data_IF_083166539125
#
_entry.id   IF_083166539125
#
_cell.length_a   1.000
_cell.length_b   1.000
_cell.length_c   1.000
_cell.angle_alpha   90.00
_cell.angle_beta   90.00
_cell.angle_gamma   90.00
#
_symmetry.space_group_name_H-M   'P 1'
#
loop_
_entity.id
_entity.type
_entity.pdbx_description
1 polymer ?
#
# COMPACT_ATOMS: atom_id res chain seq x y z
N UNK A 1 -84.42 31.33 99.82
CA UNK A 1 -83.04 30.88 100.14
C UNK A 1 -82.59 29.84 98.92
N UNK A 2 -83.23 29.18 98.16
CA UNK A 2 -82.66 27.91 97.17
C UNK A 2 -82.67 28.40 95.71
N UNK A 3 -82.79 29.71 94.97
CA UNK A 3 -82.57 30.31 93.85
C UNK A 3 -81.31 31.01 93.29
N UNK A 4 -80.63 31.72 94.14
CA UNK A 4 -79.22 32.03 93.91
C UNK A 4 -78.23 30.83 94.55
N UNK A 5 -78.01 29.75 94.47
CA UNK A 5 -77.46 28.63 94.62
C UNK A 5 -76.87 27.65 93.23
N UNK A 6 -78.15 28.15 93.02
CA UNK A 6 -78.09 26.89 91.41
C UNK A 6 -77.61 27.95 90.76
N UNK A 7 -77.98 29.18 90.47
CA UNK A 7 -77.14 29.99 89.04
C UNK A 7 -75.10 30.02 89.96
N UNK A 8 -75.20 30.53 90.65
CA UNK A 8 -73.18 30.25 91.27
C UNK A 8 -72.67 29.14 90.66
N UNK A 9 -73.26 27.65 90.67
CA UNK A 9 -73.17 26.52 90.69
C UNK A 9 -73.01 26.44 88.99
N UNK A 10 -73.93 26.63 88.42
CA UNK A 10 -74.30 26.64 86.93
C UNK A 10 -73.26 27.50 86.41
N UNK A 11 -72.53 28.98 86.73
CA UNK A 11 -71.47 29.21 86.40
C UNK A 11 -70.53 28.89 86.53
N UNK A 12 -70.12 28.22 87.50
CA UNK A 12 -68.96 27.54 87.57
C UNK A 12 -68.70 26.46 86.81
N UNK A 13 -69.86 25.51 86.42
CA UNK A 13 -69.82 24.48 85.84
C UNK A 13 -69.84 25.00 84.11
N UNK A 14 -70.19 26.32 84.06
CA UNK A 14 -69.62 26.71 82.30
C UNK A 14 -68.70 26.98 82.34
N UNK A 15 -67.72 27.77 83.26
CA UNK A 15 -66.37 28.22 82.89
C UNK A 15 -65.30 26.58 83.16
N UNK A 16 -65.77 25.72 83.77
CA UNK A 16 -65.20 24.73 83.86
C UNK A 16 -65.38 23.75 82.27
N UNK A 17 -66.52 23.82 81.92
CA UNK A 17 -66.52 23.14 80.78
C UNK A 17 -66.08 24.14 79.41
N UNK A 18 -65.85 25.51 79.42
CA UNK A 18 -65.25 26.05 78.73
C UNK A 18 -63.84 25.88 78.66
N UNK A 19 -63.42 25.55 79.56
CA UNK A 19 -61.87 25.54 80.48
C UNK A 19 -61.63 24.15 79.40
N UNK A 20 -62.44 23.21 79.61
CA UNK A 20 -62.31 21.94 79.34
C UNK A 20 -62.74 21.73 77.59
N UNK A 21 -62.85 22.54 77.28
CA UNK A 21 -63.32 22.86 75.63
C UNK A 21 -62.36 23.74 74.82
N UNK A 22 -61.51 24.48 75.32
CA UNK A 22 -60.49 25.12 75.37
C UNK A 22 -59.18 24.14 75.13
N UNK A 23 -59.04 23.76 76.11
CA UNK A 23 -57.99 22.71 76.49
C UNK A 23 -58.04 21.27 75.67
N UNK A 24 -59.51 20.92 75.22
CA UNK A 24 -59.20 20.01 74.24
C UNK A 24 -59.20 20.23 72.44
N UNK A 25 -59.60 21.85 72.78
CA UNK A 25 -59.58 22.47 71.02
C UNK A 25 -57.94 22.65 71.16
N UNK A 26 -57.10 23.06 71.99
CA UNK A 26 -55.57 23.03 71.99
C UNK A 26 -55.08 21.90 72.05
N UNK A 27 -54.79 20.77 72.44
CA UNK A 27 -54.45 19.25 72.75
C UNK A 27 -54.76 18.89 71.29
N UNK A 28 -56.19 19.03 70.96
CA UNK A 28 -56.48 18.09 70.01
C UNK A 28 -56.29 18.66 68.12
N UNK A 29 -55.90 19.62 68.60
CA UNK A 29 -55.68 20.28 67.42
C UNK A 29 -54.06 20.87 67.05
N UNK A 30 -53.35 21.09 67.72
CA UNK A 30 -52.10 21.52 67.25
C UNK A 30 -51.12 20.26 67.41
N UNK A 31 -51.28 20.06 67.96
CA UNK A 31 -50.33 18.04 68.53
C UNK A 31 -50.39 17.36 67.23
N UNK A 32 -51.66 17.12 66.68
CA UNK A 32 -51.74 15.96 65.76
C UNK A 32 -51.43 17.19 64.52
N UNK A 33 -51.41 18.52 64.21
CA UNK A 33 -50.99 19.07 62.99
C UNK A 33 -49.69 18.91 63.03
N UNK A 34 -48.83 19.70 64.03
CA UNK A 34 -47.43 19.69 63.56
C UNK A 34 -46.91 18.66 63.68
N UNK A 35 -47.16 16.89 64.08
CA UNK A 35 -46.97 15.65 63.64
C UNK A 35 -47.05 15.86 62.02
N UNK A 36 -48.36 16.43 61.34
CA UNK A 36 -48.94 15.71 60.46
C UNK A 36 -47.90 16.80 59.51
N UNK A 37 -47.05 18.21 59.80
CA UNK A 37 -46.54 19.16 58.89
C UNK A 37 -45.23 18.28 59.03
N UNK A 38 -44.41 17.70 60.20
CA UNK A 38 -43.52 17.25 60.31
C UNK A 38 -43.20 15.76 58.88
N UNK A 39 -44.60 14.81 59.06
CA UNK A 39 -44.25 13.60 58.59
C UNK A 39 -44.28 14.31 56.80
N UNK A 40 -44.96 15.07 56.24
CA UNK A 40 -44.80 16.34 55.34
C UNK A 40 -43.75 16.53 54.67
N UNK A 41 -43.02 17.27 56.04
CA UNK A 41 -41.87 18.12 55.21
C UNK A 41 -40.62 16.39 55.18
N UNK A 42 -40.77 15.84 55.67
CA UNK A 42 -39.83 14.10 55.83
C UNK A 42 -40.21 13.84 54.38
N UNK A 43 -41.33 13.33 53.93
CA UNK A 43 -42.34 13.41 52.87
C UNK A 43 -41.41 14.08 51.53
N UNK A 44 -41.89 15.19 51.66
CA UNK A 44 -40.74 16.12 50.90
C UNK A 44 -39.79 16.28 50.36
N UNK A 45 -39.11 16.23 51.62
CA UNK A 45 -37.05 16.56 51.64
C UNK A 45 -37.26 14.74 50.96
N UNK A 46 -37.64 13.81 51.35
CA UNK A 46 -37.45 12.52 50.56
C UNK A 46 -37.42 12.52 49.14
N UNK A 47 -38.75 13.19 48.33
CA UNK A 47 -39.25 13.36 47.30
C UNK A 47 -38.30 13.90 46.46
N UNK A 48 -37.81 15.48 47.18
CA UNK A 48 -36.20 15.74 46.84
C UNK A 48 -35.30 15.33 46.39
N UNK A 49 -35.01 14.28 47.67
CA UNK A 49 -33.30 13.66 47.12
C UNK A 49 -33.87 12.56 45.99
N UNK A 50 -35.03 11.84 45.74
CA UNK A 50 -35.29 11.13 44.90
C UNK A 50 -35.42 11.38 43.70
N UNK A 51 -35.66 12.87 43.46
CA UNK A 51 -35.88 14.47 42.22
C UNK A 51 -34.29 14.08 41.56
N UNK A 52 -33.54 14.84 42.50
CA UNK A 52 -31.98 14.82 42.49
C UNK A 52 -31.69 14.01 41.99
N UNK A 53 -31.62 12.71 42.68
CA UNK A 53 -30.65 11.17 41.96
C UNK A 53 -31.74 10.95 40.75
N UNK A 54 -32.40 11.27 40.57
CA UNK A 54 -32.99 10.51 38.76
C UNK A 54 -32.16 11.98 38.15
N UNK A 55 -32.16 13.17 38.34
CA UNK A 55 -32.20 14.00 37.58
C UNK A 55 -30.61 13.79 37.06
N UNK A 56 -30.04 13.49 38.27
CA UNK A 56 -28.66 13.31 38.35
C UNK A 56 -27.80 12.07 36.88
N UNK A 57 -28.89 10.83 37.24
CA UNK A 57 -28.70 9.60 36.26
C UNK A 57 -28.94 9.91 35.04
N UNK A 58 -30.08 10.93 34.57
CA UNK A 58 -30.63 11.59 33.37
C UNK A 58 -29.29 11.87 32.52
N UNK A 59 -28.68 13.00 33.46
CA UNK A 59 -27.80 13.68 33.18
C UNK A 59 -26.29 12.99 32.38
N UNK A 60 -26.10 12.07 33.13
CA UNK A 60 -25.00 11.09 33.29
C UNK A 60 -25.41 9.89 32.08
N UNK A 61 -26.71 9.71 31.80
CA UNK A 61 -26.98 8.75 31.28
C UNK A 61 -27.26 9.85 29.57
N UNK A 62 -27.13 10.91 29.69
CA UNK A 62 -27.24 11.59 28.23
C UNK A 62 -25.60 11.84 27.88
N UNK A 63 -24.64 11.87 28.81
CA UNK A 63 -22.99 12.21 28.31
C UNK A 63 -22.81 10.89 28.32
N UNK A 64 -22.95 9.93 28.50
CA UNK A 64 -22.80 8.41 28.15
C UNK A 64 -23.12 8.29 26.52
N UNK A 65 -24.26 8.77 26.48
CA UNK A 65 -25.17 8.66 25.00
C UNK A 65 -24.12 9.64 23.94
N UNK A 66 -23.94 10.90 24.33
CA UNK A 66 -22.96 11.69 23.56
C UNK A 66 -21.85 10.89 23.47
N UNK A 67 -20.99 10.29 24.45
CA UNK A 67 -19.58 9.84 24.30
C UNK A 67 -19.96 8.69 23.40
N UNK A 68 -21.09 8.08 23.30
CA UNK A 68 -20.97 6.91 21.99
C UNK A 68 -21.11 7.25 20.90
N UNK A 69 -21.58 8.59 20.65
CA UNK A 69 -21.79 9.07 19.46
C UNK A 69 -20.18 9.32 18.59
N UNK A 70 -19.56 9.69 19.84
CA UNK A 70 -18.68 10.40 19.15
C UNK A 70 -17.48 9.49 18.71
N UNK A 71 -17.95 8.26 19.98
CA UNK A 71 -16.74 6.86 19.37
C UNK A 71 -17.38 6.23 18.26
N UNK A 72 -18.44 5.98 17.91
CA UNK A 72 -19.46 5.36 16.60
C UNK A 72 -18.62 6.46 15.21
N UNK A 73 -18.82 7.79 15.80
CA UNK A 73 -17.89 8.67 14.46
C UNK A 73 -16.72 8.09 14.48
N UNK A 74 -16.13 8.30 15.13
CA UNK A 74 -14.38 8.53 14.87
C UNK A 74 -14.18 6.54 14.24
N UNK A 75 -14.92 5.60 14.73
CA UNK A 75 -15.13 4.41 14.36
C UNK A 75 -15.66 4.32 12.84
N UNK A 76 -16.22 5.17 12.19
CA UNK A 76 -16.73 5.02 11.14
C UNK A 76 -15.72 6.10 10.01
N UNK A 77 -15.55 7.08 10.41
CA UNK A 77 -13.76 7.69 9.65
C UNK A 77 -12.77 6.99 9.84
N UNK A 78 -12.51 6.24 11.14
CA UNK A 78 -11.15 5.09 10.72
C UNK A 78 -11.36 4.21 9.46
N UNK A 79 -12.82 3.54 9.45
CA UNK A 79 -13.19 2.54 8.71
C UNK A 79 -13.04 2.74 7.26
N UNK A 80 -13.82 4.52 7.09
CA UNK A 80 -13.49 4.93 5.90
C UNK A 80 -12.35 5.51 5.46
N UNK A 81 -10.76 5.69 6.24
CA UNK A 81 -9.86 5.97 5.70
C UNK A 81 -9.22 4.48 5.47
N UNK A 82 -9.39 3.27 6.31
CA UNK A 82 -8.80 2.25 6.00
C UNK A 82 -9.30 1.30 4.48
N UNK A 83 -10.59 1.88 4.01
CA UNK A 83 -10.83 1.26 2.82
C UNK A 83 -10.88 2.28 1.93
N UNK A 84 -10.29 3.50 1.39
CA UNK A 84 -9.24 4.10 0.75
C UNK A 84 -8.28 4.04 0.66
N UNK A 85 -7.27 2.97 1.83
CA UNK A 85 -6.09 3.08 1.59
C UNK A 85 -5.91 1.20 0.84
N UNK A 86 -7.16 1.01 1.53
CA UNK A 86 -7.21 -0.57 0.84
C UNK A 86 -7.28 -0.66 -0.75
N UNK A 87 -8.33 0.60 -1.08
CA UNK A 87 -8.35 0.77 -2.61
C UNK A 87 -6.99 1.04 -3.43
N UNK A 88 -6.29 2.07 -2.62
CA UNK A 88 -4.91 2.82 -3.42
C UNK A 88 -3.90 1.58 -3.23
N UNK A 89 -3.69 0.68 -2.19
CA UNK A 89 -3.00 -0.42 -2.18
C UNK A 89 -3.38 -1.39 -3.17
N UNK A 90 -4.51 -2.00 -3.44
CA UNK A 90 -4.50 -2.80 -4.59
C UNK A 90 -4.75 -1.89 -6.10
N UNK A 91 -4.43 -1.07 -6.50
CA UNK A 91 -4.52 -0.31 -7.78
C UNK A 91 -3.30 -0.39 -7.92
N UNK A 92 -1.92 0.41 -6.70
CA UNK A 92 -0.14 -0.17 -6.64
C UNK A 92 -0.11 -1.93 -7.68
N UNK A 93 -0.83 -2.55 -6.47
CA UNK A 93 -0.32 -3.89 -6.30
C UNK A 93 -1.01 -4.41 -7.97
N UNK A 94 -1.90 -4.26 -8.97
CA UNK A 94 -2.16 -4.18 -10.43
C UNK A 94 -0.91 -3.38 -11.48
N UNK A 95 -0.82 -2.39 -10.75
CA UNK A 95 0.56 -1.64 -11.69
C UNK A 95 1.39 -2.41 -11.64
N UNK A 96 2.45 -2.84 -10.30
CA UNK A 96 3.22 -3.98 -10.45
C UNK A 96 3.46 -4.98 -11.39
N UNK A 97 2.19 -5.52 -10.55
CA UNK A 97 2.15 -6.88 -11.64
C UNK A 97 1.92 -6.76 -12.84
N UNK A 98 1.49 -5.74 -13.71
CA UNK A 98 1.86 -5.62 -15.27
C UNK A 98 3.38 -5.17 -15.43
N UNK A 99 3.83 -4.17 -14.80
CA UNK A 99 5.08 -3.98 -15.06
C UNK A 99 6.33 -5.30 -14.78
N UNK A 100 5.72 -5.85 -13.97
CA UNK A 100 6.53 -7.33 -13.81
C UNK A 100 6.70 -8.02 -15.01
N UNK A 101 4.97 -8.03 -15.88
CA UNK A 101 5.16 -8.74 -16.56
C UNK A 101 6.04 -8.27 -18.36
N UNK A 102 5.70 -7.37 -18.10
CA UNK A 102 6.57 -6.16 -18.93
C UNK A 102 8.59 -6.93 -19.17
N UNK A 103 8.96 -6.52 -17.69
CA UNK A 103 10.14 -6.85 -17.78
C UNK A 103 10.85 -8.12 -17.96
N UNK A 104 9.57 -9.37 -17.73
CA UNK A 104 9.89 -10.61 -18.11
C UNK A 104 10.01 -10.79 -19.55
N UNK A 105 8.69 -10.08 -20.55
CA UNK A 105 9.06 -10.36 -21.70
C UNK A 105 10.33 -9.14 -22.54
N UNK A 106 10.68 -8.01 -21.93
CA UNK A 106 11.86 -7.73 -21.98
C UNK A 106 12.66 -8.47 -22.04
N UNK A 107 12.81 -8.81 -20.97
CA UNK A 107 14.46 -10.12 -20.56
C UNK A 107 13.60 -11.39 -21.53
N UNK A 108 12.87 -12.07 -21.89
CA UNK A 108 13.01 -12.95 -23.12
C UNK A 108 13.07 -12.22 -24.22
N UNK A 109 12.81 -10.99 -24.44
CA UNK A 109 13.30 -10.52 -25.97
C UNK A 109 14.86 -10.06 -25.77
N UNK A 110 15.19 -9.69 -24.58
CA UNK A 110 16.78 -9.23 -24.59
C UNK A 110 17.53 -10.46 -24.86
N UNK A 111 17.53 -12.16 -24.22
CA UNK A 111 18.11 -13.51 -24.20
C UNK A 111 17.85 -13.60 -25.62
N UNK A 112 16.91 -13.64 -26.62
CA UNK A 112 16.27 -14.04 -27.63
C UNK A 112 17.58 -13.41 -28.74
N UNK A 113 17.45 -11.92 -28.43
CA UNK A 113 18.70 -11.13 -29.53
C UNK A 113 20.36 -11.42 -28.97
N UNK A 114 20.51 -11.69 -27.64
CA UNK A 114 21.22 -12.25 -27.34
C UNK A 114 21.99 -13.24 -28.05
N UNK A 115 20.94 -14.41 -28.00
CA UNK A 115 21.48 -16.17 -28.56
C UNK A 115 21.57 -15.66 -30.63
N UNK A 116 20.90 -14.80 -31.22
CA UNK A 116 20.39 -14.29 -32.14
C UNK A 116 22.41 -13.81 -32.52
N UNK A 117 22.51 -12.76 -32.17
CA UNK A 117 24.08 -12.35 -31.87
C UNK A 117 24.97 -13.48 -32.28
N UNK A 118 25.15 -14.16 -30.99
CA UNK A 118 25.95 -15.43 -30.60
C UNK A 118 25.60 -16.33 -32.10
N UNK A 119 24.95 -16.55 -32.71
CA UNK A 119 24.77 -17.15 -33.65
C UNK A 119 25.50 -16.69 -34.77
N UNK A 120 24.84 -15.31 -35.11
CA UNK A 120 25.29 -14.51 -36.37
C UNK A 120 26.95 -14.48 -36.12
N UNK A 121 27.50 -14.10 -34.75
CA UNK A 121 28.91 -14.08 -34.37
C UNK A 121 29.62 -15.46 -34.67
N UNK A 122 29.41 -16.65 -34.73
CA UNK A 122 29.95 -17.67 -34.82
C UNK A 122 29.52 -18.07 -36.40
N UNK A 123 28.55 -17.95 -36.75
CA UNK A 123 28.57 -18.28 -38.07
C UNK A 123 29.61 -17.29 -39.42
N UNK A 124 30.25 -17.37 -39.45
CA UNK A 124 30.51 -17.51 -41.04
C UNK A 124 32.07 -17.29 -41.83
N UNK A 125 32.89 -17.06 -40.97
CA UNK A 125 34.37 -15.94 -41.04
C UNK A 125 35.42 -17.01 -41.09
N UNK A 126 36.11 -17.71 -42.08
CA UNK A 126 37.11 -18.28 -41.94
C UNK A 126 38.56 -17.41 -41.90
N UNK A 127 39.21 -17.52 -40.86
CA UNK A 127 40.27 -16.54 -41.03
C UNK A 127 41.98 -17.08 -41.48
N UNK A 128 42.40 -16.70 -42.33
CA UNK A 128 43.73 -17.77 -42.74
C UNK A 128 45.07 -16.46 -42.81
N UNK A 129 45.92 -17.29 -41.42
CA UNK A 129 46.95 -16.86 -40.97
C UNK A 129 47.68 -17.22 -41.61
N UNK A 130 48.71 -16.04 -42.87
CA UNK A 130 50.18 -16.67 -43.50
C UNK A 130 51.04 -16.69 -42.52
N UNK A 131 51.87 -17.29 -42.08
CA UNK A 131 53.09 -16.76 -41.85
C UNK A 131 54.34 -17.57 -42.56
N UNK A 132 55.70 -17.05 -41.98
CA UNK A 132 56.67 -17.27 -43.49
C UNK A 132 56.61 -17.00 -44.53
N UNK A 133 56.15 -15.67 -44.68
CA UNK A 133 56.03 -14.54 -46.22
C UNK A 133 57.21 -14.26 -46.00
N UNK A 134 57.70 -12.93 -45.65
CA UNK A 134 58.62 -12.04 -44.92
C UNK A 134 59.86 -13.14 -44.68
N UNK A 135 60.91 -13.15 -45.60
CA UNK A 135 61.93 -13.89 -45.07
C UNK A 135 62.94 -13.08 -43.72
N UNK A 136 62.72 -11.67 -44.29
CA UNK A 136 62.97 -10.56 -42.75
C UNK A 136 62.76 -10.42 -41.57
N UNK A 137 61.34 -10.80 -41.62
CA UNK A 137 60.61 -11.03 -40.41
C UNK A 137 59.62 -12.28 -40.65
N UNK A 138 59.84 -13.42 -40.34
CA UNK A 138 59.08 -14.86 -40.32
C UNK A 138 58.17 -15.03 -39.28
N UNK A 139 57.67 -14.10 -38.33
CA UNK A 139 56.62 -14.10 -37.81
C UNK A 139 55.67 -12.52 -37.94
N UNK A 140 56.03 -12.36 -38.72
CA UNK A 140 54.97 -11.14 -39.57
C UNK A 140 53.58 -12.13 -40.32
N UNK A 141 52.51 -11.24 -39.67
CA UNK A 141 51.28 -12.15 -40.02
C UNK A 141 50.68 -11.61 -41.15
N UNK A 142 50.30 -12.08 -42.25
CA UNK A 142 49.94 -12.17 -43.73
C UNK A 142 47.98 -12.77 -43.43
N UNK A 143 46.90 -11.71 -43.53
CA UNK A 143 45.76 -12.54 -43.35
C UNK A 143 44.91 -12.09 -44.21
N UNK A 144 44.17 -13.05 -44.42
CA UNK A 144 42.81 -13.35 -45.48
C UNK A 144 41.87 -13.73 -44.16
N UNK A 145 40.49 -13.05 -44.85
CA UNK A 145 39.29 -13.34 -44.05
C UNK A 145 38.49 -13.63 -45.01
N UNK A 146 37.29 -14.70 -45.23
CA UNK A 146 36.62 -15.17 -45.97
C UNK A 146 35.35 -16.15 -45.36
N UNK A 147 34.20 -15.41 -46.24
CA UNK A 147 33.14 -15.94 -45.61
C UNK A 147 32.12 -16.82 -47.04
N UNK A 148 31.50 -17.17 -46.74
CA UNK A 148 30.41 -17.56 -47.68
C UNK A 148 29.21 -17.19 -47.36
N UNK A 149 28.93 -16.59 -48.91
CA UNK A 149 27.53 -15.42 -48.58
C UNK A 149 26.30 -16.45 -48.76
N UNK A 150 24.84 -15.80 -48.97
CA UNK A 150 23.71 -16.36 -48.95
C UNK A 150 23.57 -17.06 -49.89
N UNK A 151 24.31 -16.56 -51.02
CA UNK A 151 24.22 -17.61 -52.55
C UNK A 151 24.95 -18.82 -52.46
N UNK A 152 26.29 -19.07 -51.11
CA UNK A 152 27.07 -19.69 -51.29
C UNK A 152 28.41 -19.41 -52.13
N UNK A 153 28.47 -18.45 -52.43
CA UNK A 153 29.66 -18.10 -53.39
C UNK A 153 30.66 -17.50 -52.06
N UNK A 154 31.94 -17.82 -52.50
CA UNK A 154 33.21 -16.89 -52.22
C UNK A 154 33.07 -15.41 -51.47
N UNK A 155 33.33 -14.97 -50.32
CA UNK A 155 33.24 -13.75 -50.61
C UNK A 155 34.79 -13.13 -49.15
N UNK A 156 35.79 -12.29 -50.31
CA UNK A 156 36.42 -11.88 -48.89
C UNK A 156 36.50 -10.40 -48.19
N UNK A 157 36.37 -10.58 -47.03
CA UNK A 157 35.69 -9.20 -46.18
C UNK A 157 36.57 -9.15 -46.00
N UNK A 158 38.41 -9.13 -45.96
CA UNK A 158 39.58 -8.40 -45.42
C UNK A 158 40.82 -9.26 -45.60
N UNK A 159 41.80 -8.16 -46.00
CA UNK A 159 43.01 -8.78 -46.41
C UNK A 159 44.25 -7.78 -45.99
N UNK A 160 44.90 -8.52 -45.21
CA UNK A 160 46.12 -7.74 -44.82
C UNK A 160 47.58 -7.92 -45.18
N UNK A 161 48.50 -7.56 -45.54
CA UNK A 161 48.35 -6.24 -46.22
C UNK A 161 47.52 -6.57 -47.15
N UNK A 162 46.60 -5.09 -47.52
CA UNK A 162 45.83 -5.34 -49.00
C UNK A 162 46.75 -5.45 -50.16
N UNK A 163 46.41 -6.03 -51.04
CA UNK A 163 46.26 -6.96 -52.54
C UNK A 163 45.70 -6.21 -53.78
N UNK A 164 46.15 -5.87 -54.82
CA UNK A 164 46.07 -5.74 -55.74
C UNK A 164 45.12 -6.07 -56.74
N UNK A 165 45.61 -7.55 -56.44
CA UNK A 165 44.69 -8.69 -57.15
C UNK A 165 43.68 -9.25 -56.52
N UNK A 166 43.21 -8.90 -55.21
CA UNK A 166 41.85 -9.57 -54.53
C UNK A 166 40.83 -10.20 -54.91
N UNK A 167 40.45 -8.93 -56.03
CA UNK A 167 39.17 -9.12 -56.25
C UNK A 167 39.33 -10.42 -57.66
N UNK A 168 40.29 -9.85 -58.75
CA UNK A 168 39.96 -10.90 -59.52
C UNK A 168 40.41 -12.85 -59.06
N UNK A 169 41.26 -13.08 -57.78
CA UNK A 169 41.13 -14.16 -57.38
C UNK A 169 39.86 -14.30 -56.47
N UNK A 170 39.00 -13.68 -56.31
CA UNK A 170 37.85 -13.49 -55.74
C UNK A 170 36.77 -14.49 -56.61
N UNK A 171 36.85 -13.53 -57.59
CA UNK A 171 35.91 -13.92 -59.22
C UNK A 171 36.62 -15.36 -59.77
N UNK A 172 37.86 -15.61 -59.35
CA UNK A 172 38.34 -16.95 -60.27
C UNK A 172 38.10 -17.78 -59.37
N UNK A 173 37.99 -17.88 -57.83
CA UNK A 173 37.26 -18.79 -57.29
C UNK A 173 35.88 -19.11 -56.95
N UNK A 174 34.75 -18.20 -57.37
CA UNK A 174 33.75 -18.43 -57.42
C UNK A 174 33.48 -19.71 -59.04
N UNK A 175 34.22 -18.96 -60.00
CA UNK A 175 34.37 -19.60 -61.00
C UNK A 175 34.40 -20.73 -61.22
N UNK A 176 35.81 -21.31 -60.48
CA UNK A 176 36.50 -22.90 -60.55
C UNK A 176 36.16 -23.60 -59.42
N UNK A 177 35.39 -22.69 -58.78
CA UNK A 177 34.90 -23.39 -57.06
C UNK A 177 36.43 -24.29 -56.31
N UNK A 178 37.57 -23.77 -57.20
CA UNK A 178 39.28 -24.31 -56.95
C UNK A 178 39.79 -23.95 -55.26
N UNK A 179 39.30 -23.79 -53.95
CA UNK A 179 39.67 -23.19 -53.19
C UNK A 179 40.71 -23.46 -52.87
N UNK A 180 41.75 -24.39 -52.91
CA UNK A 180 43.13 -24.63 -53.07
C UNK A 180 44.18 -24.12 -53.84
N UNK A 181 43.75 -23.70 -55.23
CA UNK A 181 44.32 -22.83 -56.18
C UNK A 181 44.28 -21.23 -55.81
N UNK A 182 43.18 -21.02 -55.15
CA UNK A 182 42.80 -19.65 -54.35
C UNK A 182 43.72 -19.41 -53.57
N UNK A 183 43.91 -20.16 -52.29
CA UNK A 183 44.58 -19.87 -50.97
C UNK A 183 46.29 -20.26 -51.69
N UNK A 184 46.53 -21.18 -52.66
CA UNK A 184 47.99 -20.94 -52.89
C UNK A 184 48.31 -19.44 -53.80
N UNK A 185 47.54 -18.82 -55.22
CA UNK A 185 47.54 -18.03 -55.22
C UNK A 185 47.46 -16.92 -54.51
N UNK A 186 46.74 -16.12 -53.51
CA UNK A 186 47.16 -15.55 -52.33
C UNK A 186 48.05 -15.64 -51.63
N UNK A 187 48.66 -16.60 -51.17
CA UNK A 187 49.94 -16.99 -50.61
C UNK A 187 50.94 -16.46 -51.76
N UNK A 188 51.36 -16.85 -52.87
CA UNK A 188 51.88 -16.06 -53.93
C UNK A 188 51.92 -14.73 -54.04
N UNK A 189 51.01 -13.95 -54.33
CA UNK A 189 50.41 -12.53 -54.14
C UNK A 189 51.20 -11.84 -53.07
N UNK A 190 50.76 -12.50 -51.76
CA UNK A 190 51.38 -12.08 -50.55
C UNK A 190 53.31 -11.62 -50.82
N UNK A 191 53.85 -13.19 -50.88
CA UNK A 191 55.20 -13.38 -51.08
C UNK A 191 55.10 -12.27 -52.14
N UNK A 192 55.04 -11.79 -53.45
CA UNK A 192 55.23 -10.94 -54.32
C UNK A 192 55.24 -9.92 -53.86
N UNK A 193 54.42 -9.64 -52.67
CA UNK A 193 54.45 -7.94 -51.97
C UNK A 193 56.10 -8.00 -51.12
N UNK A 194 56.46 -8.50 -51.01
CA UNK A 194 57.77 -8.73 -50.13
C UNK A 194 59.26 -8.31 -50.73
N UNK A 195 58.57 -8.38 -51.76
CA UNK A 195 59.96 -7.98 -53.03
C UNK A 195 59.65 -6.98 -53.49
N UNK A 196 58.95 -6.24 -53.33
CA UNK A 196 58.77 -4.77 -53.62
C UNK A 196 59.46 -3.91 -52.57
#
# INVERSE_FOLDING_TARGET
MAQEKGDDELAKLAEHMKELWTKFKTTCSNEKIDQTLRLSDLCMESLCKLSDKWSNRLIDGDKMITKFHEYTDEACQKNKSIEEKQEKLSEVLADLKDGRKEEADLMATIQELREELIIKSKTSHLQFIFRCVDHKDLEKPYMLTLTINEEGAYEVISCFPPLDCIEELQQKVRETSNFSAFIANVRKAFIALTYK
#
